data_IF_832579358412
#
_entry.id   IF_832579358412
#
_cell.length_a   1.000
_cell.length_b   1.000
_cell.length_c   1.000
_cell.angle_alpha   90.00
_cell.angle_beta   90.00
_cell.angle_gamma   90.00
#
_symmetry.space_group_name_H-M   'P 1'
#
loop_
_entity.id
_entity.type
_entity.pdbx_description
1 polymer ?
#
# COMPACT_ATOMS: atom_id res chain seq x y z
N UNK A 1 -1.64 -51.73 -36.20
CA UNK A 1 -0.15 -51.15 -35.54
C UNK A 1 0.39 -52.69 -35.96
N UNK A 2 1.41 -52.44 -36.40
CA UNK A 2 2.86 -53.92 -36.43
C UNK A 2 3.22 -54.47 -35.56
N UNK A 3 2.75 -55.57 -35.16
CA UNK A 3 3.46 -56.47 -34.06
C UNK A 3 4.85 -56.21 -34.19
N UNK A 4 5.91 -55.64 -35.15
CA UNK A 4 6.84 -55.21 -34.69
C UNK A 4 7.47 -53.83 -35.53
N UNK A 5 7.84 -53.61 -34.63
CA UNK A 5 8.30 -51.96 -35.27
C UNK A 5 9.60 -52.15 -35.96
N UNK A 6 10.13 -50.87 -36.80
CA UNK A 6 11.27 -51.13 -37.59
C UNK A 6 12.58 -50.75 -36.57
N UNK A 7 12.39 -50.48 -35.58
CA UNK A 7 13.41 -50.29 -34.35
C UNK A 7 13.70 -51.60 -33.68
N UNK A 8 12.70 -51.95 -33.33
CA UNK A 8 12.68 -53.53 -32.58
C UNK A 8 13.40 -54.16 -33.59
N UNK A 9 12.44 -54.45 -34.83
CA UNK A 9 13.34 -55.44 -35.22
C UNK A 9 15.08 -54.66 -36.17
N UNK A 10 15.05 -54.09 -36.39
CA UNK A 10 17.00 -53.52 -36.59
C UNK A 10 17.58 -53.93 -34.87
N UNK A 11 17.19 -53.90 -34.08
CA UNK A 11 18.09 -54.67 -32.76
C UNK A 11 17.82 -55.78 -32.58
N UNK A 12 16.93 -56.56 -33.10
CA UNK A 12 17.07 -57.98 -33.44
C UNK A 12 17.72 -58.66 -34.39
N UNK A 13 17.81 -57.67 -35.67
CA UNK A 13 18.35 -58.37 -36.60
C UNK A 13 19.74 -58.12 -36.24
N UNK A 14 20.21 -57.08 -36.06
CA UNK A 14 21.43 -56.83 -35.50
C UNK A 14 22.47 -57.74 -34.42
N UNK A 15 21.20 -58.18 -33.33
CA UNK A 15 21.73 -59.39 -32.43
C UNK A 15 21.62 -60.40 -33.08
N UNK A 16 20.99 -61.03 -34.23
CA UNK A 16 21.11 -62.40 -35.07
C UNK A 16 21.74 -62.40 -35.10
N UNK A 17 22.65 -61.29 -36.31
CA UNK A 17 24.20 -61.38 -37.05
C UNK A 17 25.34 -61.93 -36.29
N UNK A 18 25.13 -61.91 -34.78
CA UNK A 18 26.39 -62.00 -33.74
C UNK A 18 25.96 -63.46 -33.55
N UNK A 19 24.96 -64.36 -33.51
CA UNK A 19 24.48 -65.49 -33.12
C UNK A 19 24.33 -66.53 -34.18
N UNK A 20 25.08 -67.73 -33.68
CA UNK A 20 25.48 -69.10 -34.22
C UNK A 20 27.00 -68.95 -34.62
N UNK A 21 27.36 -70.18 -35.49
CA UNK A 21 28.47 -70.54 -36.31
C UNK A 21 28.53 -70.29 -37.88
N UNK A 22 29.70 -69.51 -38.15
CA UNK A 22 29.61 -69.42 -39.61
C UNK A 22 29.69 -70.15 -40.39
N UNK A 23 29.02 -71.21 -40.19
CA UNK A 23 29.12 -72.33 -40.83
C UNK A 23 27.27 -72.23 -41.76
N UNK A 24 27.24 -73.55 -42.61
CA UNK A 24 25.98 -73.63 -43.50
C UNK A 24 25.24 -73.89 -43.00
N UNK A 25 25.24 -74.14 -41.44
CA UNK A 25 23.76 -74.90 -40.62
C UNK A 25 23.65 -73.17 -39.52
N UNK A 26 24.36 -72.27 -39.65
CA UNK A 26 24.26 -71.20 -38.55
C UNK A 26 23.59 -70.14 -39.86
N UNK A 27 24.28 -70.55 -40.62
CA UNK A 27 23.08 -69.53 -41.87
C UNK A 27 21.87 -69.48 -41.93
N UNK A 28 21.58 -71.15 -41.80
CA UNK A 28 20.54 -71.71 -42.31
C UNK A 28 19.49 -71.17 -40.73
N UNK A 29 20.08 -71.65 -39.81
CA UNK A 29 19.39 -71.11 -38.08
C UNK A 29 18.97 -69.50 -38.10
N UNK A 30 20.23 -68.95 -38.28
CA UNK A 30 19.81 -67.01 -38.34
C UNK A 30 18.25 -67.18 -39.74
N UNK A 31 18.61 -67.25 -40.95
CA UNK A 31 17.53 -67.34 -41.46
C UNK A 31 15.87 -67.86 -40.95
N UNK A 32 15.98 -68.86 -40.10
CA UNK A 32 14.58 -69.14 -39.56
C UNK A 32 14.04 -68.42 -38.84
N UNK A 33 14.89 -67.32 -38.09
CA UNK A 33 14.80 -66.65 -36.86
C UNK A 33 14.82 -65.31 -37.24
N UNK A 34 15.30 -64.96 -38.32
CA UNK A 34 14.78 -63.93 -39.27
C UNK A 34 13.62 -64.06 -40.18
N UNK A 35 12.74 -64.80 -40.58
CA UNK A 35 11.52 -65.14 -40.98
C UNK A 35 10.33 -65.04 -40.08
N UNK A 36 11.11 -65.97 -38.69
CA UNK A 36 10.01 -65.33 -37.92
C UNK A 36 9.94 -63.98 -37.30
N UNK A 37 10.66 -63.07 -37.11
CA UNK A 37 10.77 -61.53 -36.99
C UNK A 37 9.90 -60.80 -38.24
N UNK A 38 10.52 -60.97 -39.45
CA UNK A 38 9.77 -60.61 -41.26
C UNK A 38 8.34 -60.60 -40.72
N UNK A 39 8.20 -62.09 -40.23
CA UNK A 39 6.85 -62.22 -39.78
C UNK A 39 5.86 -61.21 -38.81
N UNK A 40 6.26 -60.87 -37.85
CA UNK A 40 5.78 -59.94 -36.88
C UNK A 40 5.86 -58.84 -37.10
N UNK A 41 6.49 -58.26 -38.09
CA UNK A 41 6.92 -57.00 -38.97
C UNK A 41 5.52 -56.64 -39.68
N UNK A 42 5.22 -57.89 -40.59
CA UNK A 42 4.09 -57.57 -41.49
C UNK A 42 2.47 -57.93 -40.88
N UNK A 43 3.37 -59.03 -39.80
CA UNK A 43 1.12 -59.14 -38.65
C UNK A 43 1.08 -57.75 -38.20
N UNK A 44 -0.15 -57.57 -38.48
CA UNK A 44 -1.11 -56.56 -37.93
C UNK A 44 -1.69 -57.43 -36.41
N UNK A 45 -1.24 -56.66 -35.00
CA UNK A 45 -2.05 -56.74 -33.89
C UNK A 45 -1.07 -56.21 -32.75
N UNK A 46 -1.15 -56.84 -31.47
CA UNK A 46 -0.54 -55.49 -30.55
C UNK A 46 0.47 -56.20 -30.50
N UNK A 47 1.59 -55.33 -29.64
CA UNK A 47 3.55 -55.00 -30.16
C UNK A 47 3.86 -56.25 -29.27
N UNK A 48 4.72 -56.92 -29.75
CA UNK A 48 4.96 -57.93 -29.21
C UNK A 48 5.65 -58.05 -27.66
N UNK A 49 5.40 -58.42 -27.42
CA UNK A 49 5.83 -58.42 -25.87
C UNK A 49 7.10 -59.34 -25.70
N UNK A 50 8.20 -59.00 -24.45
CA UNK A 50 9.35 -59.84 -24.01
C UNK A 50 9.16 -61.17 -24.37
N UNK A 51 8.15 -61.95 -24.04
CA UNK A 51 8.00 -63.33 -23.62
C UNK A 51 7.67 -63.81 -25.29
N UNK A 52 7.04 -63.34 -25.93
CA UNK A 52 6.77 -63.52 -27.09
C UNK A 52 7.83 -63.42 -28.27
N UNK A 53 9.32 -62.45 -28.06
CA UNK A 53 10.25 -62.53 -28.52
C UNK A 53 10.92 -63.63 -27.99
N UNK A 54 10.81 -63.77 -26.94
CA UNK A 54 12.10 -64.97 -25.97
C UNK A 54 11.50 -66.51 -26.85
N UNK A 55 10.27 -66.30 -27.21
CA UNK A 55 10.08 -67.61 -27.50
C UNK A 55 9.75 -67.96 -29.23
N UNK A 56 10.48 -66.68 -29.60
CA UNK A 56 10.84 -67.40 -31.20
C UNK A 56 12.16 -66.89 -31.56
N UNK A 57 13.18 -67.19 -30.54
CA UNK A 57 14.51 -67.36 -30.74
C UNK A 57 15.26 -68.34 -29.48
N UNK A 58 14.36 -68.86 -28.65
CA UNK A 58 14.96 -69.67 -27.79
C UNK A 58 15.48 -71.00 -27.84
N UNK A 59 14.25 -71.68 -29.02
CA UNK A 59 14.50 -72.90 -29.72
C UNK A 59 15.45 -73.01 -30.54
N UNK A 60 15.85 -72.13 -31.04
CA UNK A 60 16.89 -71.89 -31.97
C UNK A 60 18.54 -71.46 -31.57
N UNK A 61 18.20 -70.52 -30.77
CA UNK A 61 19.86 -69.55 -29.66
C UNK A 61 19.26 -69.16 -28.78
N UNK A 62 19.26 -70.53 -27.59
CA UNK A 62 19.17 -70.73 -26.47
C UNK A 62 20.48 -69.12 -25.79
N UNK A 63 21.55 -69.10 -26.46
CA UNK A 63 22.08 -68.16 -25.69
C UNK A 63 22.06 -66.69 -26.22
N UNK A 64 21.00 -66.33 -26.72
CA UNK A 64 20.21 -65.35 -27.33
C UNK A 64 20.47 -63.80 -26.02
N UNK A 65 21.20 -62.99 -26.57
CA UNK A 65 20.96 -62.04 -25.58
C UNK A 65 19.80 -61.59 -25.10
N UNK A 66 19.83 -61.59 -23.60
CA UNK A 66 18.23 -61.23 -23.00
C UNK A 66 18.30 -60.03 -23.04
N UNK A 67 19.62 -58.78 -23.10
CA UNK A 67 19.66 -57.44 -23.25
C UNK A 67 18.82 -56.77 -24.75
N UNK A 68 19.18 -57.52 -25.58
CA UNK A 68 18.61 -57.35 -26.80
C UNK A 68 17.44 -57.80 -26.94
N UNK A 69 16.85 -58.50 -26.64
CA UNK A 69 15.57 -58.60 -26.43
C UNK A 69 14.56 -57.68 -25.52
N UNK A 70 15.11 -57.33 -23.92
CA UNK A 70 14.51 -56.73 -23.92
C UNK A 70 14.71 -55.07 -24.23
N UNK A 71 15.79 -54.50 -24.88
CA UNK A 71 15.49 -53.35 -25.85
C UNK A 71 14.80 -53.50 -26.79
N UNK A 72 14.27 -54.56 -27.51
CA UNK A 72 13.62 -54.81 -28.58
C UNK A 72 12.14 -54.47 -28.36
N UNK A 73 11.77 -55.11 -27.12
CA UNK A 73 10.85 -55.25 -26.84
C UNK A 73 10.17 -53.72 -26.54
N UNK A 74 11.25 -52.97 -25.38
CA UNK A 74 10.74 -51.58 -25.26
C UNK A 74 10.27 -50.42 -26.27
N UNK A 75 12.05 -51.10 -27.50
CA UNK A 75 11.40 -50.04 -28.82
C UNK A 75 10.17 -50.42 -29.11
N UNK A 76 9.54 -51.33 -29.03
CA UNK A 76 8.25 -51.65 -30.04
C UNK A 76 6.80 -51.48 -28.92
N UNK A 77 7.39 -50.79 -27.85
CA UNK A 77 6.08 -50.16 -27.29
C UNK A 77 5.92 -48.84 -27.95
N UNK A 78 4.54 -48.77 -27.98
CA UNK A 78 3.96 -47.44 -28.96
C UNK A 78 4.79 -46.39 -27.78
N UNK A 79 4.87 -45.06 -28.34
CA UNK A 79 5.17 -43.85 -27.49
C UNK A 79 3.72 -43.90 -26.52
N UNK A 80 4.58 -43.77 -25.06
CA UNK A 80 3.40 -43.52 -24.12
C UNK A 80 2.85 -42.47 -24.10
N UNK A 81 1.40 -41.73 -24.52
CA UNK A 81 0.72 -40.65 -24.05
C UNK A 81 1.60 -39.93 -22.78
N UNK A 82 2.66 -40.44 -22.16
CA UNK A 82 3.08 -39.17 -21.19
C UNK A 82 3.96 -38.64 -22.25
N UNK A 83 4.43 -39.25 -23.29
CA UNK A 83 5.77 -38.21 -23.50
C UNK A 83 4.78 -36.87 -24.36
N UNK A 84 3.85 -36.82 -24.76
CA UNK A 84 3.24 -35.97 -25.61
C UNK A 84 2.99 -34.66 -24.41
N UNK A 85 2.09 -35.32 -23.48
CA UNK A 85 1.87 -34.86 -22.00
C UNK A 85 3.27 -34.13 -21.32
N UNK A 86 4.28 -34.26 -21.57
CA UNK A 86 5.27 -33.58 -21.05
C UNK A 86 5.72 -32.44 -22.31
N UNK A 87 5.81 -32.61 -23.49
CA UNK A 87 6.04 -31.54 -23.88
C UNK A 87 4.35 -30.59 -24.11
N UNK A 88 3.58 -30.66 -24.10
CA UNK A 88 2.23 -29.73 -23.69
C UNK A 88 2.62 -29.20 -22.29
N UNK A 89 2.69 -29.73 -21.30
CA UNK A 89 3.38 -28.77 -20.39
C UNK A 89 4.29 -28.08 -20.11
N UNK A 90 5.47 -28.34 -20.51
CA UNK A 90 6.44 -27.18 -21.27
C UNK A 90 6.24 -26.11 -21.80
N UNK A 91 5.36 -26.32 -23.27
CA UNK A 91 4.75 -25.36 -23.86
C UNK A 91 3.57 -24.52 -23.23
N UNK A 92 2.75 -25.20 -22.46
CA UNK A 92 2.11 -24.21 -21.30
C UNK A 92 2.61 -23.86 -20.45
N UNK A 93 3.92 -23.96 -19.86
CA UNK A 93 4.21 -23.44 -18.41
C UNK A 93 5.02 -22.12 -19.14
N UNK A 94 6.05 -22.52 -20.48
CA UNK A 94 6.86 -21.34 -20.97
C UNK A 94 5.60 -19.84 -21.41
N UNK A 95 4.22 -20.55 -22.14
CA UNK A 95 3.30 -19.74 -22.17
C UNK A 95 2.89 -18.99 -21.16
N UNK A 96 2.93 -19.42 -19.79
CA UNK A 96 2.03 -18.72 -18.58
C UNK A 96 3.47 -17.85 -17.95
N UNK A 97 4.67 -18.80 -18.10
CA UNK A 97 5.70 -17.99 -17.66
C UNK A 97 6.28 -16.46 -18.38
N UNK A 98 6.09 -16.25 -19.95
CA UNK A 98 6.14 -15.21 -20.77
C UNK A 98 5.03 -14.44 -20.74
N UNK A 99 3.80 -14.66 -20.28
CA UNK A 99 2.57 -13.87 -19.67
C UNK A 99 2.78 -13.42 -18.41
N UNK A 100 3.35 -13.89 -17.39
CA UNK A 100 3.56 -13.38 -16.24
C UNK A 100 5.26 -12.18 -16.33
N UNK A 101 6.26 -12.72 -16.84
CA UNK A 101 6.80 -11.42 -17.17
C UNK A 101 6.38 -10.52 -17.85
N UNK A 102 5.86 -10.25 -19.18
CA UNK A 102 5.40 -8.99 -19.47
C UNK A 102 4.61 -8.78 -18.75
N UNK A 103 3.59 -9.03 -17.48
CA UNK A 103 2.99 -8.30 -16.65
C UNK A 103 3.31 -7.95 -15.30
N UNK A 104 4.76 -8.29 -15.31
CA UNK A 104 5.63 -7.79 -14.19
C UNK A 104 5.56 -5.87 -14.22
N UNK A 105 5.47 -5.49 -12.90
CA UNK A 105 5.06 -3.94 -13.03
C UNK A 105 6.24 -3.28 -13.35
N UNK A 106 7.06 -2.91 -14.25
CA UNK A 106 7.98 -2.66 -15.31
C UNK A 106 7.81 -1.66 -16.32
N UNK A 107 7.75 -0.52 -16.04
CA UNK A 107 7.32 0.53 -17.62
C UNK A 107 8.30 -0.18 -18.94
N UNK A 108 9.33 -0.50 -18.88
CA UNK A 108 10.04 -0.89 -19.63
C UNK A 108 9.58 -2.37 -20.33
N UNK A 109 8.68 -3.21 -19.72
CA UNK A 109 8.27 -4.24 -20.48
C UNK A 109 6.52 -3.69 -20.54
N UNK A 110 5.61 -3.56 -19.77
CA UNK A 110 4.82 -3.18 -20.16
C UNK A 110 4.48 -1.73 -21.60
N UNK A 111 5.56 -0.75 -21.35
CA UNK A 111 5.47 0.10 -22.37
C UNK A 111 5.04 -0.74 -23.68
N UNK A 112 5.87 -1.26 -24.66
CA UNK A 112 6.20 -1.83 -25.71
C UNK A 112 5.01 -3.00 -25.47
N UNK A 113 4.96 -3.81 -24.83
CA UNK A 113 3.69 -5.04 -24.98
C UNK A 113 2.12 -4.28 -24.69
N UNK A 114 1.98 -3.12 -24.52
CA UNK A 114 0.54 -2.55 -24.26
C UNK A 114 0.52 -1.43 -25.90
N UNK A 115 1.39 -1.28 -26.44
CA UNK A 115 1.51 -0.72 -27.91
C UNK A 115 1.25 -1.88 -29.31
N UNK A 116 2.16 -2.98 -28.62
CA UNK A 116 2.03 -4.03 -29.97
C UNK A 116 1.32 -5.25 -29.59
N UNK A 117 1.19 -5.10 -28.51
CA UNK A 117 0.37 -6.81 -28.20
C UNK A 117 -0.75 -6.66 -27.06
N UNK A 118 -1.80 -5.59 -26.67
CA UNK A 118 -2.17 -5.37 -25.68
C UNK A 118 -2.97 -6.16 -24.83
N UNK A 119 -3.18 -7.41 -25.64
CA UNK A 119 -4.14 -8.78 -25.19
C UNK A 119 -3.41 -9.50 -23.99
N UNK A 120 -1.85 -9.25 -23.94
CA UNK A 120 -0.84 -9.86 -22.85
C UNK A 120 -1.23 -9.63 -21.50
N UNK A 121 -1.40 -8.01 -21.84
CA UNK A 121 -1.81 -7.30 -20.38
C UNK A 121 -2.82 -7.81 -19.80
N UNK A 122 -3.93 -8.17 -20.16
CA UNK A 122 -5.18 -8.84 -19.61
C UNK A 122 -4.87 -8.97 -18.09
N UNK A 123 -4.14 -9.79 -17.87
CA UNK A 123 -4.07 -9.86 -16.15
C UNK A 123 -3.77 -8.63 -15.04
N UNK A 124 -2.78 -7.85 -16.39
CA UNK A 124 -2.36 -6.38 -15.22
C UNK A 124 -3.86 -5.59 -15.81
N UNK A 125 -4.70 -5.50 -16.60
CA UNK A 125 -5.71 -4.81 -16.55
C UNK A 125 -6.63 -5.02 -15.82
N UNK A 126 -6.91 -6.45 -15.50
CA UNK A 126 -8.12 -6.90 -14.57
C UNK A 126 -7.84 -7.06 -13.40
N UNK A 127 -6.25 -6.73 -12.49
CA UNK A 127 -5.86 -6.70 -11.56
C UNK A 127 -6.31 -4.85 -11.35
N UNK A 128 -6.19 -3.93 -12.15
CA UNK A 128 -6.13 -2.76 -12.00
C UNK A 128 -7.51 -2.28 -12.06
N UNK A 129 -8.31 -2.96 -12.81
CA UNK A 129 -9.77 -2.41 -12.70
C UNK A 129 -10.36 -2.83 -11.36
N UNK A 130 -9.97 -4.25 -11.20
CA UNK A 130 -10.21 -4.91 -9.30
C UNK A 130 -9.62 -3.91 -8.37
N UNK A 131 -8.61 -2.95 -8.61
CA UNK A 131 -8.19 -2.39 -7.51
C UNK A 131 -9.01 -0.70 -7.82
N UNK A 132 -9.26 -0.64 -8.89
CA UNK A 132 -10.00 0.68 -8.81
C UNK A 132 -11.46 0.78 -8.45
N UNK A 133 -11.92 -0.25 -9.04
CA UNK A 133 -13.55 -1.13 -8.56
C UNK A 133 -12.99 -0.88 -6.48
N UNK A 134 -12.63 -1.62 -6.14
CA UNK A 134 -12.13 -1.95 -4.95
C UNK A 134 -12.01 -0.40 -4.13
N UNK A 135 -11.23 0.43 -4.67
CA UNK A 135 -11.11 1.70 -4.37
C UNK A 135 -12.33 2.89 -4.45
N UNK A 136 -12.88 2.83 -5.40
CA UNK A 136 -14.41 3.33 -5.37
C UNK A 136 -15.58 3.04 -4.50
N UNK A 137 -15.43 1.46 -4.35
CA UNK A 137 -16.51 1.55 -3.29
C UNK A 137 -16.41 1.24 -1.63
N UNK A 138 -14.62 1.05 -1.84
CA UNK A 138 -14.28 2.06 -0.34
C UNK A 138 -14.68 3.25 -0.11
N UNK A 139 -14.50 4.21 -1.01
CA UNK A 139 -14.72 5.25 -0.98
C UNK A 139 -16.03 6.10 -0.56
N UNK A 140 -17.27 5.25 -1.51
CA UNK A 140 -18.55 5.44 -1.26
C UNK A 140 -19.06 5.16 -0.09
N UNK A 141 -18.06 3.71 0.76
CA UNK A 141 -18.56 3.31 2.15
C UNK A 141 -18.06 4.05 3.02
N UNK A 142 -16.44 4.75 2.62
CA UNK A 142 -16.26 5.69 3.40
C UNK A 142 -16.54 7.01 3.69
N UNK A 143 -17.00 7.32 2.82
CA UNK A 143 -17.86 8.38 2.52
C UNK A 143 -19.17 8.53 3.39
N UNK A 144 -20.17 7.55 3.53
CA UNK A 144 -21.11 7.51 4.82
C UNK A 144 -20.71 7.02 5.64
N UNK A 145 -19.97 6.53 6.13
CA UNK A 145 -19.38 6.33 7.39
C UNK A 145 -18.65 7.42 7.77
N UNK A 146 -18.04 8.46 7.07
CA UNK A 146 -17.09 9.67 7.76
C UNK A 146 -17.63 10.92 7.45
N UNK A 147 -18.87 11.32 6.45
CA UNK A 147 -19.85 11.91 6.53
C UNK A 147 -20.51 12.29 6.88
N UNK A 148 -21.30 11.12 6.91
CA UNK A 148 -22.23 11.18 7.90
C UNK A 148 -22.72 10.42 8.98
N UNK A 149 -21.29 10.45 9.68
CA UNK A 149 -20.81 9.99 10.80
C UNK A 149 -21.72 10.23 12.17
N UNK A 150 -23.02 9.63 12.92
CA UNK A 150 -23.06 9.82 14.12
C UNK A 150 -22.75 9.54 15.32
N UNK A 151 -21.93 8.70 15.06
CA UNK A 151 -20.73 8.21 16.31
C UNK A 151 -19.19 8.20 15.73
N UNK A 152 -18.50 7.90 17.24
CA UNK A 152 -16.92 7.73 17.17
C UNK A 152 -16.77 6.60 16.44
N UNK A 153 -17.86 5.29 16.97
CA UNK A 153 -17.63 3.67 15.95
C UNK A 153 -18.07 3.98 14.82
N UNK A 154 -18.78 4.92 14.17
CA UNK A 154 -18.83 5.49 12.25
C UNK A 154 -17.69 5.77 12.11
N UNK A 155 -17.06 6.87 12.84
CA UNK A 155 -15.77 7.36 12.34
C UNK A 155 -14.41 6.19 12.04
N UNK A 156 -14.56 5.27 13.04
CA UNK A 156 -13.42 4.06 12.55
C UNK A 156 -13.43 2.99 11.99
N UNK A 157 -15.26 2.50 11.78
CA UNK A 157 -15.22 2.17 10.85
C UNK A 157 -14.83 2.61 9.19
N UNK A 158 -15.32 3.89 9.12
CA UNK A 158 -15.12 5.03 8.46
C UNK A 158 -13.43 5.44 7.81
N UNK A 159 -12.24 5.08 9.12
CA UNK A 159 -11.15 4.95 8.83
C UNK A 159 -10.45 4.10 8.31
N UNK A 160 -11.28 2.41 8.52
CA UNK A 160 -10.84 1.14 8.00
C UNK A 160 -10.89 1.19 6.69
N UNK A 161 -12.22 1.86 5.84
CA UNK A 161 -12.78 2.02 4.71
C UNK A 161 -11.73 3.06 3.83
N UNK A 162 -11.43 4.44 4.41
CA UNK A 162 -10.82 5.38 4.23
C UNK A 162 -9.09 4.59 3.81
N UNK A 163 -8.64 3.63 4.74
CA UNK A 163 -7.52 3.00 4.82
C UNK A 163 -7.04 2.52 3.36
N UNK A 164 -8.46 1.45 3.09
CA UNK A 164 -8.74 0.38 2.47
C UNK A 164 -8.90 0.90 0.68
N UNK A 165 -9.39 2.09 1.08
CA UNK A 165 -9.38 3.15 -0.72
C UNK A 165 -8.13 3.72 -1.13
N UNK A 166 -7.44 4.02 -0.03
CA UNK A 166 -6.55 4.49 -0.04
C UNK A 166 -5.13 3.64 -0.85
N UNK A 167 -4.88 2.07 -0.02
CA UNK A 167 -4.42 1.18 -0.37
C UNK A 167 -4.79 0.52 -1.93
N UNK A 168 -6.01 0.56 -2.36
CA UNK A 168 -6.24 0.07 -3.52
C UNK A 168 -6.04 1.28 -4.52
N UNK A 169 -5.79 2.62 -4.15
CA UNK A 169 -5.45 3.86 -5.56
C UNK A 169 -3.69 3.45 -5.41
N UNK A 170 -3.17 3.10 -4.41
CA UNK A 170 -1.46 2.98 -3.88
C UNK A 170 -1.35 1.89 -5.00
N UNK A 171 -1.99 0.78 -5.29
CA UNK A 171 -1.88 -0.44 -5.96
C UNK A 171 -2.15 -0.33 -7.39
N UNK A 172 -2.37 1.02 -7.75
CA UNK A 172 -2.39 1.56 -9.39
C UNK A 172 -1.26 2.15 -10.20
N UNK A 173 -0.42 1.67 -10.81
CA UNK A 173 0.34 2.35 -11.76
C UNK A 173 0.26 3.20 -12.08
N UNK A 174 0.24 4.86 -11.69
CA UNK A 174 -0.31 6.02 -12.73
C UNK A 174 0.66 5.91 -14.05
N UNK A 175 1.58 5.45 -14.09
CA UNK A 175 2.45 5.96 -15.53
C UNK A 175 1.75 5.00 -16.32
N UNK A 176 0.89 4.01 -16.29
CA UNK A 176 0.58 3.60 -17.05
C UNK A 176 -0.69 3.28 -17.55
N UNK A 177 -1.35 4.48 -16.96
CA UNK A 177 -2.97 4.96 -16.92
C UNK A 177 -3.39 5.69 -18.38
N UNK A 178 -2.37 6.61 -19.05
CA UNK A 178 -2.04 6.63 -19.91
C UNK A 178 -1.97 5.96 -21.51
N UNK A 179 -1.28 4.51 -21.40
CA UNK A 179 -1.90 3.47 -22.17
C UNK A 179 -2.54 2.27 -22.01
N UNK A 180 -3.67 2.56 -21.27
CA UNK A 180 -5.09 2.20 -20.94
C UNK A 180 -5.95 2.58 -22.10
N UNK A 181 -6.48 1.45 -22.68
CA UNK A 181 -7.74 1.68 -23.50
C UNK A 181 -8.81 2.04 -23.08
N UNK A 182 -9.05 3.29 -23.23
CA UNK A 182 -10.61 3.89 -22.69
C UNK A 182 -11.74 2.69 -21.66
N UNK A 183 -11.63 2.01 -23.54
CA UNK A 183 -12.61 1.01 -23.33
C UNK A 183 -12.39 -0.39 -23.81
N UNK A 184 -12.63 -1.20 -22.64
CA UNK A 184 -12.19 -3.04 -23.07
C UNK A 184 -13.39 -3.65 -23.51
N UNK A 185 -13.55 -4.20 -24.26
CA UNK A 185 -14.81 -5.40 -24.74
C UNK A 185 -14.05 -6.85 -24.93
N UNK A 186 -14.52 -7.17 -24.33
CA UNK A 186 -14.36 -8.94 -24.14
C UNK A 186 -15.56 -9.47 -24.55
N UNK A 187 -15.21 -10.70 -24.16
CA UNK A 187 -16.47 -11.73 -24.91
C UNK A 187 -17.82 -11.73 -23.73
N UNK A 188 -17.63 -11.28 -22.73
CA UNK A 188 -18.51 -10.80 -21.88
C UNK A 188 -19.15 -9.54 -21.52
N UNK A 189 -18.73 -8.53 -22.65
CA UNK A 189 -19.04 -6.67 -22.52
C UNK A 189 -18.41 -6.36 -22.67
N UNK A 190 -18.46 -4.95 -22.70
CA UNK A 190 -17.53 -3.45 -22.52
C UNK A 190 -17.50 -3.14 -20.93
N UNK A 191 -16.28 -2.79 -20.73
CA UNK A 191 -16.07 -2.03 -19.31
C UNK A 191 -15.49 -1.23 -19.51
N UNK A 192 -15.83 0.02 -18.92
CA UNK A 192 -15.14 1.58 -18.77
C UNK A 192 -13.87 1.65 -17.80
N UNK A 193 -13.15 2.27 -18.48
CA UNK A 193 -12.05 2.37 -17.69
C UNK A 193 -11.39 4.03 -17.19
N UNK A 194 -11.19 4.00 -16.11
CA UNK A 194 -10.49 5.58 -15.19
C UNK A 194 -9.78 5.98 -15.92
N UNK A 195 -10.09 7.52 -15.47
CA UNK A 195 -9.02 8.51 -16.34
C UNK A 195 -8.20 8.66 -15.07
N UNK A 196 -6.67 9.79 -15.49
CA UNK A 196 -6.07 10.04 -14.58
C UNK A 196 -6.66 11.17 -13.73
N UNK A 197 -7.68 11.87 -14.68
CA UNK A 197 -8.41 13.34 -13.63
C UNK A 197 -9.26 12.11 -12.60
N UNK A 198 -10.15 11.09 -12.88
CA UNK A 198 -10.68 10.19 -12.10
C UNK A 198 -10.08 9.43 -10.42
N UNK A 199 -8.78 9.03 -11.30
CA UNK A 199 -8.02 9.06 -10.19
C UNK A 199 -7.39 9.99 -9.19
N UNK A 200 -7.19 10.87 -9.51
CA UNK A 200 -7.21 11.82 -8.63
C UNK A 200 -7.88 12.71 -8.04
N UNK A 201 -9.33 12.01 -8.70
CA UNK A 201 -10.37 12.89 -7.55
C UNK A 201 -10.70 11.86 -6.84
N UNK A 202 -10.63 10.66 -7.09
CA UNK A 202 -10.45 10.01 -5.98
C UNK A 202 -9.42 9.85 -5.14
N UNK A 203 -8.26 10.64 -5.29
CA UNK A 203 -7.11 10.49 -4.17
C UNK A 203 -7.21 11.54 -3.14
N UNK A 204 -8.27 12.83 -3.74
CA UNK A 204 -8.96 14.21 -3.01
C UNK A 204 -10.00 13.76 -2.15
N UNK A 205 -11.04 12.97 -2.54
CA UNK A 205 -11.86 12.49 -2.12
C UNK A 205 -11.41 11.91 -0.80
N UNK A 206 -10.38 10.35 -0.87
CA UNK A 206 -9.62 9.82 0.54
C UNK A 206 -8.78 10.74 1.05
N UNK A 207 -8.03 11.45 0.71
CA UNK A 207 -7.52 12.69 1.63
C UNK A 207 -8.52 13.23 2.59
N UNK A 208 -9.31 13.89 1.69
CA UNK A 208 -10.67 14.72 2.68
C UNK A 208 -11.13 14.09 3.93
N UNK A 209 -11.59 12.75 3.34
CA UNK A 209 -11.96 12.00 4.63
C UNK A 209 -11.30 11.55 5.58
N UNK A 210 -9.83 11.08 5.27
CA UNK A 210 -8.96 11.15 6.17
C UNK A 210 -8.50 12.23 6.97
N UNK A 211 -8.41 13.43 6.62
CA UNK A 211 -8.21 14.68 7.50
C UNK A 211 -9.61 14.70 8.58
N UNK A 212 -10.77 14.76 8.01
CA UNK A 212 -12.00 14.39 8.93
C UNK A 212 -12.17 13.44 9.77
N UNK A 213 -11.53 12.27 9.68
CA UNK A 213 -11.57 11.14 10.19
C UNK A 213 -10.65 12.06 11.38
N UNK A 214 -9.17 12.11 11.29
CA UNK A 214 -8.32 12.77 12.19
C UNK A 214 -9.16 13.84 12.83
N UNK A 215 -9.55 14.86 12.42
CA UNK A 215 -10.26 15.86 13.00
C UNK A 215 -11.34 15.03 14.37
N UNK A 216 -12.06 14.40 13.95
CA UNK A 216 -13.24 13.51 14.55
C UNK A 216 -12.54 12.86 16.12
N UNK A 217 -11.23 12.00 15.74
CA UNK A 217 -10.84 11.33 16.73
C UNK A 217 -10.00 12.15 17.42
N UNK A 218 -9.55 13.01 16.99
CA UNK A 218 -8.94 14.16 18.02
C UNK A 218 -9.68 15.10 18.88
N UNK A 219 -10.78 15.46 18.44
CA UNK A 219 -12.53 15.89 19.10
C UNK A 219 -12.61 15.05 20.29
N UNK A 220 -12.63 14.11 19.87
CA UNK A 220 -13.00 12.81 21.03
C UNK A 220 -12.15 12.27 21.95
N UNK A 221 -11.23 12.69 21.24
CA UNK A 221 -9.97 12.51 22.16
C UNK A 221 -9.69 13.82 23.61
N UNK A 222 -9.82 14.98 22.33
CA UNK A 222 -9.69 15.89 23.55
C UNK A 222 -10.99 16.70 24.59
N UNK A 223 -12.36 15.53 24.18
CA UNK A 223 -13.51 15.53 24.58
C UNK A 223 -12.80 14.62 26.30
N UNK A 224 -12.50 13.52 26.00
CA UNK A 224 -12.55 12.67 26.77
C UNK A 224 -11.51 13.03 27.77
N UNK A 225 -10.53 13.38 27.54
CA UNK A 225 -9.33 14.08 28.68
C UNK A 225 -9.90 15.60 29.39
N UNK A 226 -10.74 16.52 28.83
CA UNK A 226 -11.35 17.27 29.09
C UNK A 226 -11.70 17.17 30.16
N UNK A 227 -13.28 16.02 30.00
CA UNK A 227 -14.14 15.24 31.17
C UNK A 227 -13.48 14.83 32.36
N UNK A 228 -12.48 13.89 32.27
CA UNK A 228 -11.50 13.39 33.39
C UNK A 228 -10.97 14.52 33.87
N UNK A 229 -10.03 15.38 33.75
CA UNK A 229 -9.83 16.11 33.97
C UNK A 229 -9.91 17.20 34.76
N UNK A 230 -11.71 17.73 34.42
CA UNK A 230 -12.60 18.38 34.76
C UNK A 230 -12.95 18.01 36.07
N UNK A 231 -13.66 16.40 35.88
CA UNK A 231 -14.02 15.61 37.32
C UNK A 231 -13.15 15.19 38.31
N UNK A 232 -11.99 14.63 37.91
CA UNK A 232 -10.74 14.95 38.72
C UNK A 232 -10.15 16.33 39.39
N UNK A 233 -10.34 17.16 38.86
CA UNK A 233 -9.96 18.50 39.48
C UNK A 233 -10.90 19.12 40.23
N UNK A 234 -12.57 18.84 39.98
CA UNK A 234 -13.39 19.35 40.84
C UNK A 234 -13.34 18.50 42.34
N UNK A 235 -12.93 17.20 42.14
CA UNK A 235 -13.28 16.22 43.31
C UNK A 235 -12.12 16.46 44.10
N UNK A 236 -10.95 16.93 43.54
CA UNK A 236 -9.74 17.61 44.29
C UNK A 236 -9.79 18.69 45.23
N UNK A 237 -10.43 19.62 44.34
CA UNK A 237 -11.02 21.29 44.72
C UNK A 237 -11.87 20.95 45.70
N UNK A 238 -13.01 20.07 45.99
CA UNK A 238 -13.35 19.74 47.01
C UNK A 238 -13.15 18.93 48.69
N UNK A 239 -12.30 18.10 47.90
CA UNK A 239 -11.66 17.35 49.23
C UNK A 239 -10.64 17.96 49.84
N UNK A 240 -10.11 18.90 49.24
CA UNK A 240 -8.57 19.59 49.62
C UNK A 240 -8.99 20.83 50.50
N UNK A 241 -8.58 20.74 51.95
CA UNK A 241 -8.37 22.06 52.55
C UNK A 241 -7.39 23.04 52.57
N UNK A 242 -6.16 22.74 51.36
CA UNK A 242 -4.99 23.20 51.35
C UNK A 242 -5.46 24.39 50.60
N UNK A 243 -5.07 25.10 50.38
CA UNK A 243 -5.14 26.79 49.53
C UNK A 243 -4.48 26.78 48.43
N UNK A 244 -3.53 26.37 48.42
CA UNK A 244 -2.27 25.93 47.10
C UNK A 244 -2.86 25.12 46.77
N UNK A 245 -3.56 23.75 46.89
CA UNK A 245 -4.27 22.72 46.26
C UNK A 245 -5.50 23.19 45.74
N UNK A 246 -6.03 23.25 46.44
CA UNK A 246 -7.57 24.27 45.90
C UNK A 246 -6.76 25.08 44.63
N UNK A 247 -6.11 25.73 44.25
CA UNK A 247 -5.69 27.22 43.83
C UNK A 247 -5.43 26.01 42.32
N UNK A 248 -4.01 24.72 42.39
CA UNK A 248 -3.74 24.17 41.33
C UNK A 248 -5.14 22.85 40.98
N UNK A 249 -6.01 22.40 41.39
CA UNK A 249 -7.40 22.10 40.87
C UNK A 249 -8.32 22.74 40.34
N UNK A 250 -8.37 24.72 40.42
CA UNK A 250 -9.08 25.60 40.01
C UNK A 250 -8.16 25.42 38.40
N UNK A 251 -7.13 25.94 38.64
CA UNK A 251 -6.12 25.80 37.21
C UNK A 251 -6.27 24.77 36.14
N UNK A 252 -6.56 23.24 36.99
CA UNK A 252 -6.94 21.83 36.32
C UNK A 252 -8.60 22.10 35.32
N UNK A 253 -9.28 23.06 35.99
CA UNK A 253 -10.23 22.94 35.59
C UNK A 253 -10.73 23.84 34.53
N UNK A 254 -10.16 24.65 34.57
CA UNK A 254 -10.14 26.58 33.68
C UNK A 254 -9.37 25.76 32.58
N UNK A 255 -7.84 24.58 32.62
CA UNK A 255 -7.43 24.23 31.48
C UNK A 255 -8.84 23.00 30.97
N UNK A 256 -8.87 22.23 31.28
CA UNK A 256 -9.86 21.28 30.98
C UNK A 256 -11.13 22.04 29.99
N UNK A 257 -11.66 23.36 30.72
CA UNK A 257 -12.40 24.08 30.49
C UNK A 257 -12.29 24.97 28.76
N UNK A 258 -10.99 25.20 28.67
CA UNK A 258 -10.77 25.73 27.63
C UNK A 258 -10.17 24.80 26.62
N UNK A 259 -9.89 23.05 26.82
CA UNK A 259 -9.82 22.39 25.91
C UNK A 259 -11.04 22.27 25.36
N UNK A 260 -12.07 21.71 25.84
CA UNK A 260 -13.55 21.82 25.62
C UNK A 260 -14.08 22.92 24.89
N UNK A 261 -14.10 24.25 25.17
CA UNK A 261 -13.88 25.76 23.91
C UNK A 261 -13.21 25.07 22.62
N UNK A 262 -11.89 24.53 22.49
CA UNK A 262 -11.36 24.01 21.45
C UNK A 262 -11.59 23.46 20.53
N UNK A 263 -12.83 22.38 20.93
CA UNK A 263 -13.16 21.25 20.18
C UNK A 263 -14.21 22.07 18.98
N UNK A 264 -13.72 21.58 17.69
CA UNK A 264 -14.43 22.17 16.43
C UNK A 264 -15.94 22.09 16.40
N UNK A 265 -16.70 23.04 16.36
CA UNK A 265 -18.26 23.05 16.37
C UNK A 265 -18.71 22.21 15.49
N UNK A 266 -17.80 21.38 14.10
CA UNK A 266 -18.23 20.90 13.24
C UNK A 266 -18.18 19.36 13.36
N UNK A 267 -17.47 19.11 14.37
CA UNK A 267 -17.34 17.68 15.19
C UNK A 267 -18.34 16.69 16.16
N UNK A 268 -18.93 15.70 15.94
CA UNK A 268 -19.93 14.95 16.72
C UNK A 268 -19.21 15.32 18.30
N UNK A 269 -18.62 15.44 18.87
CA UNK A 269 -17.75 15.82 20.19
C UNK A 269 -18.36 16.97 21.09
N UNK A 270 -18.67 18.10 19.73
CA UNK A 270 -19.27 19.47 19.80
C UNK A 270 -20.37 19.66 20.93
N UNK A 271 -21.15 18.92 20.53
CA UNK A 271 -22.18 18.49 21.31
C UNK A 271 -21.75 18.32 23.09
N UNK A 272 -21.29 17.16 23.15
CA UNK A 272 -20.80 16.77 24.41
C UNK A 272 -20.12 17.94 25.05
N UNK A 273 -19.24 18.33 24.68
CA UNK A 273 -18.12 19.57 24.76
C UNK A 273 -19.58 20.99 25.22
N UNK A 274 -20.17 21.48 24.72
CA UNK A 274 -20.72 22.54 24.79
C UNK A 274 -21.71 22.18 26.38
N UNK A 275 -22.28 21.12 26.12
CA UNK A 275 -23.25 20.55 27.31
C UNK A 275 -22.39 20.94 28.93
N UNK A 276 -20.88 20.41 28.87
CA UNK A 276 -20.22 19.93 30.01
C UNK A 276 -19.79 21.69 30.21
N UNK A 277 -19.49 22.60 29.03
CA UNK A 277 -18.97 23.73 29.37
C UNK A 277 -20.30 24.62 29.97
N UNK A 278 -21.96 24.22 29.47
CA UNK A 278 -22.35 25.09 30.20
C UNK A 278 -23.10 24.77 31.72
N UNK A 279 -22.49 23.26 32.01
CA UNK A 279 -23.00 22.88 33.05
C UNK A 279 -21.88 22.97 34.11
N UNK A 280 -20.25 23.56 33.72
CA UNK A 280 -19.12 23.70 34.39
C UNK A 280 -19.10 25.19 34.38
N UNK A 281 -19.81 25.91 33.68
CA UNK A 281 -18.84 26.94 33.63
C UNK A 281 -19.79 28.42 34.59
N UNK A 282 -20.92 27.98 35.13
CA UNK A 282 -21.07 29.10 36.13
C UNK A 282 -20.44 28.61 37.66
N UNK A 283 -20.69 27.35 37.80
CA UNK A 283 -19.51 27.06 39.02
C UNK A 283 -18.62 27.25 39.58
N UNK A 284 -17.68 27.29 38.06
CA UNK A 284 -15.86 27.82 37.97
C UNK A 284 -16.40 29.09 38.14
N UNK A 285 -17.49 30.00 37.35
CA UNK A 285 -17.20 31.59 37.84
C UNK A 285 -17.45 31.84 39.01
N UNK A 286 -18.24 31.13 40.04
CA UNK A 286 -18.57 31.41 41.19
C UNK A 286 -17.65 31.24 42.31
N UNK A 287 -16.45 30.19 41.87
CA UNK A 287 -15.27 29.68 42.80
C UNK A 287 -14.68 31.09 42.41
N UNK A 288 -14.23 31.68 41.28
CA UNK A 288 -13.55 32.08 40.94
C UNK A 288 -13.41 34.10 41.82
N UNK A 289 -14.91 33.93 41.68
CA UNK A 289 -15.37 35.55 41.86
C UNK A 289 -14.98 35.08 43.81
N UNK A 290 -15.41 34.19 44.42
CA UNK A 290 -14.68 33.65 45.91
C UNK A 290 -13.76 33.93 46.15
N UNK A 291 -12.55 33.54 45.53
CA UNK A 291 -11.31 33.60 45.73
C UNK A 291 -10.64 34.62 45.36
N UNK A 292 -10.88 35.81 45.57
CA UNK A 292 -10.64 37.39 45.33
C UNK A 292 -9.42 37.68 44.24
N UNK A 293 -9.36 38.85 43.43
CA UNK A 293 -8.05 39.48 42.57
C UNK A 293 -6.85 38.55 42.73
N UNK A 294 -6.36 38.61 43.87
CA UNK A 294 -4.93 37.91 43.73
C UNK A 294 -4.98 36.05 43.46
N UNK A 295 -5.79 35.42 43.86
CA UNK A 295 -6.02 34.02 43.27
C UNK A 295 -5.99 33.94 41.85
N UNK A 296 -6.81 34.76 41.19
CA UNK A 296 -7.46 35.01 39.69
C UNK A 296 -6.01 34.76 38.95
N UNK A 297 -5.12 35.72 39.26
CA UNK A 297 -3.95 35.92 38.63
C UNK A 297 -3.07 34.59 38.39
N UNK A 298 -2.62 34.20 39.33
CA UNK A 298 -1.70 33.42 39.79
C UNK A 298 -2.59 31.84 39.23
N UNK A 299 -3.86 31.35 39.10
CA UNK A 299 -4.36 30.38 38.45
C UNK A 299 -4.09 30.79 36.94
N UNK A 300 -4.25 31.92 36.10
CA UNK A 300 -4.09 32.47 34.94
C UNK A 300 -2.48 31.75 34.42
N UNK A 301 -1.27 32.62 35.49
CA UNK A 301 -0.02 32.20 34.59
C UNK A 301 0.07 30.86 35.31
N UNK A 302 -0.53 29.60 36.18
CA UNK A 302 -0.22 28.82 35.91
C UNK A 302 -1.41 27.63 35.47
N UNK A 303 -2.59 27.86 34.46
CA UNK A 303 -2.94 27.54 32.94
C UNK A 303 -1.98 27.83 32.03
N UNK A 304 -1.43 29.44 32.10
CA UNK A 304 -0.50 29.67 31.12
C UNK A 304 0.64 28.64 31.06
N UNK A 305 1.32 27.94 32.02
CA UNK A 305 2.33 27.24 32.39
C UNK A 305 2.01 26.19 31.56
N UNK A 306 0.42 24.88 32.28
CA UNK A 306 0.13 24.11 31.73
C UNK A 306 0.11 24.06 29.92
N UNK A 307 -0.87 25.27 29.25
CA UNK A 307 -1.17 25.31 27.59
C UNK A 307 0.47 25.04 27.27
N UNK A 308 1.37 26.14 27.68
CA UNK A 308 3.06 26.08 27.54
C UNK A 308 3.36 24.74 27.15
N UNK A 309 3.23 23.76 28.42
CA UNK A 309 4.16 22.48 28.40
C UNK A 309 3.30 21.61 27.56
N UNK A 310 1.81 21.80 27.81
CA UNK A 310 1.29 20.94 26.58
C UNK A 310 1.92 21.30 25.03
N UNK A 311 1.93 22.30 24.68
CA UNK A 311 2.00 23.04 23.62
C UNK A 311 4.00 22.62 22.74
N UNK A 312 4.61 22.51 24.10
CA UNK A 312 5.51 22.00 23.78
C UNK A 312 6.05 20.41 23.61
N UNK A 313 5.13 19.79 24.61
CA UNK A 313 4.89 18.42 24.42
C UNK A 313 4.42 17.71 22.81
N UNK A 314 3.35 18.52 22.39
CA UNK A 314 3.03 18.05 20.76
C UNK A 314 4.11 18.94 20.16
N UNK A 315 4.71 19.34 20.33
CA UNK A 315 6.29 20.07 18.94
C UNK A 315 7.44 19.48 19.17
N UNK A 316 7.44 18.16 20.23
CA UNK A 316 8.62 17.04 20.56
C UNK A 316 8.48 16.08 19.27
N UNK A 317 10.00 15.68 19.13
CA UNK A 317 10.37 14.61 17.69
C UNK A 317 9.76 15.51 16.63
N UNK A 318 10.33 16.30 16.04
CA UNK A 318 9.99 16.67 14.65
C UNK A 318 10.55 16.01 13.22
N UNK A 319 9.94 15.53 12.36
CA UNK A 319 9.51 16.14 11.58
C UNK A 319 7.86 16.19 12.03
N UNK A 320 6.66 17.08 11.93
CA UNK A 320 5.21 16.98 12.32
C UNK A 320 4.55 17.24 11.38
N UNK A 321 3.10 16.43 10.53
CA UNK A 321 2.40 16.79 9.58
C UNK A 321 1.80 18.20 10.09
N UNK A 322 1.47 19.05 9.44
CA UNK A 322 0.69 20.40 9.25
C UNK A 322 -0.39 20.49 10.88
N UNK A 323 -1.46 19.75 11.02
CA UNK A 323 -2.08 19.87 11.96
C UNK A 323 -1.97 19.53 13.57
N UNK A 324 -0.30 18.96 13.71
CA UNK A 324 0.46 19.04 14.98
C UNK A 324 0.61 20.74 15.18
N UNK A 325 1.69 20.89 14.16
CA UNK A 325 1.95 22.28 14.20
C UNK A 325 0.72 23.45 14.84
N UNK A 326 -0.41 22.95 14.00
CA UNK A 326 -1.23 24.03 14.27
C UNK A 326 -1.86 23.74 16.03
N UNK A 327 -1.98 22.26 16.04
CA UNK A 327 -2.29 22.19 17.61
C UNK A 327 -0.96 22.86 18.51
N UNK A 328 -0.14 22.52 18.08
CA UNK A 328 1.16 23.37 19.14
C UNK A 328 0.96 25.02 19.44
N UNK A 329 0.86 25.51 17.80
CA UNK A 329 0.37 26.65 17.80
C UNK A 329 -0.77 27.64 18.26
N UNK A 330 -1.67 27.08 18.68
CA UNK A 330 -2.96 26.96 19.38
C UNK A 330 -2.83 27.16 21.07
N UNK A 331 -2.07 26.21 21.64
CA UNK A 331 -2.00 26.10 22.55
C UNK A 331 -0.61 27.10 23.28
N UNK A 332 0.36 27.65 22.49
CA UNK A 332 1.01 28.39 22.55
C UNK A 332 0.23 29.75 22.29
N UNK A 333 -0.91 29.82 21.67
CA UNK A 333 -1.58 30.86 21.66
C UNK A 333 -2.36 31.56 23.27
N UNK A 334 -2.74 29.90 23.34
CA UNK A 334 -3.70 30.17 24.59
C UNK A 334 -2.77 30.59 25.78
N UNK A 335 -1.59 30.09 26.25
CA UNK A 335 -1.08 30.56 26.98
C UNK A 335 -0.75 31.92 26.60
N UNK A 336 -0.51 32.20 25.38
CA UNK A 336 -0.49 33.69 25.50
C UNK A 336 -1.35 34.56 25.63
N UNK A 337 -2.68 34.43 25.72
CA UNK A 337 -3.75 34.83 25.84
C UNK A 337 -3.81 35.06 27.30
N UNK A 338 -3.72 33.98 28.01
CA UNK A 338 -3.68 33.99 29.86
C UNK A 338 -2.82 35.00 30.07
N UNK A 339 -1.49 35.41 29.56
CA UNK A 339 -1.02 36.00 30.28
C UNK A 339 -1.13 37.36 30.35
N UNK A 340 -1.34 37.57 28.88
CA UNK A 340 -2.01 39.44 28.25
C UNK A 340 -3.24 39.98 29.08
N UNK A 341 -4.20 39.19 29.63
CA UNK A 341 -5.05 39.37 30.45
C UNK A 341 -4.76 39.75 31.97
N UNK A 342 -3.62 39.67 32.60
CA UNK A 342 -3.21 40.36 33.36
C UNK A 342 -2.79 41.68 33.57
N UNK A 343 -3.52 42.13 34.61
CA UNK A 343 -3.37 43.78 34.45
C UNK A 343 -1.81 44.25 35.15
N UNK A 344 -1.40 45.40 34.60
CA UNK A 344 -0.49 46.10 35.14
C UNK A 344 -0.57 46.04 37.01
N UNK A 345 -1.48 46.54 37.30
CA UNK A 345 -1.80 46.76 38.56
C UNK A 345 -1.58 45.22 39.76
N UNK A 346 -1.87 44.34 38.93
CA UNK A 346 -1.27 42.77 39.62
C UNK A 346 -0.09 42.52 40.06
N UNK A 347 0.54 42.00 40.94
CA UNK A 347 1.80 41.58 41.78
C UNK A 347 2.54 40.57 41.24
N UNK A 348 1.56 39.61 40.27
CA UNK A 348 2.01 38.69 39.28
C UNK A 348 2.79 39.61 37.83
N UNK A 349 2.03 40.27 37.78
CA UNK A 349 2.42 41.18 36.36
C UNK A 349 3.97 40.87 36.01
N UNK A 350 4.74 41.28 36.59
CA UNK A 350 6.18 40.81 36.30
C UNK A 350 6.42 39.40 35.75
N UNK A 351 6.11 38.36 36.60
CA UNK A 351 6.08 36.89 36.09
C UNK A 351 5.58 36.44 34.78
N UNK A 352 4.14 37.38 34.66
CA UNK A 352 3.37 37.23 33.86
C UNK A 352 3.76 37.82 32.21
N UNK A 353 4.98 39.09 32.90
CA UNK A 353 5.30 39.45 31.77
C UNK A 353 6.57 38.66 30.78
N UNK A 354 7.53 38.24 31.68
CA UNK A 354 8.64 37.20 31.45
C UNK A 354 8.01 36.32 30.78
N UNK A 355 7.27 34.99 31.20
CA UNK A 355 6.70 34.55 30.52
C UNK A 355 6.07 35.14 29.13
N UNK A 356 5.21 35.96 29.07
CA UNK A 356 4.37 36.39 27.48
C UNK A 356 5.60 36.34 26.53
N UNK A 357 7.12 36.97 26.54
CA UNK A 357 7.87 37.20 26.00
C UNK A 357 8.88 35.79 25.71
N UNK A 358 8.75 34.82 26.69
CA UNK A 358 9.37 33.64 26.06
C UNK A 358 8.25 32.80 25.52
N UNK A 359 6.98 32.78 26.02
CA UNK A 359 5.84 32.06 24.83
C UNK A 359 6.11 32.90 23.62
N UNK A 360 6.17 34.00 23.20
CA UNK A 360 5.65 34.58 22.02
C UNK A 360 6.98 34.15 21.55
N UNK A 361 8.07 33.97 21.95
CA UNK A 361 9.33 33.92 20.87
C UNK A 361 8.96 32.01 20.29
N UNK A 362 9.01 31.48 21.87
CA UNK A 362 8.71 29.46 21.17
C UNK A 362 7.25 29.65 20.14
N UNK A 363 6.26 30.43 20.24
CA UNK A 363 4.99 30.57 19.49
C UNK A 363 6.10 30.87 18.04
N UNK A 364 6.53 32.24 18.03
CA UNK A 364 7.10 32.29 16.90
C UNK A 364 8.00 30.91 15.86
N UNK A 365 8.91 30.52 16.61
CA UNK A 365 9.46 29.24 16.34
C UNK A 365 8.34 28.33 15.67
N UNK A 366 7.19 28.04 16.16
CA UNK A 366 6.33 26.78 16.16
C UNK A 366 5.58 27.38 14.59
N UNK A 367 5.50 28.46 14.21
CA UNK A 367 4.86 29.61 12.81
C UNK A 367 5.66 29.24 12.08
N UNK A 368 7.06 29.43 11.95
CA UNK A 368 8.11 29.05 11.10
C UNK A 368 7.58 27.76 10.49
N UNK A 369 7.96 26.82 11.42
CA UNK A 369 7.63 25.33 10.97
C UNK A 369 6.82 24.83 10.59
N UNK A 370 5.28 25.74 11.21
CA UNK A 370 4.03 25.40 10.91
C UNK A 370 4.14 25.60 9.24
N UNK A 371 4.49 26.95 8.53
CA UNK A 371 5.05 27.41 7.41
C UNK A 371 5.52 26.59 6.71
N UNK A 372 6.76 26.10 7.00
CA UNK A 372 7.25 25.23 6.22
C UNK A 372 6.96 23.97 5.71
N UNK A 373 6.38 23.12 7.02
CA UNK A 373 5.39 22.06 6.50
C UNK A 373 4.33 22.31 5.43
N UNK A 374 3.44 23.16 5.69
CA UNK A 374 2.29 23.38 4.33
C UNK A 374 3.30 24.28 3.24
N UNK A 375 4.03 25.01 3.11
CA UNK A 375 4.61 24.75 1.64
C UNK A 375 5.49 23.75 1.66
N UNK A 376 5.90 22.73 1.98
CA UNK A 376 6.46 21.74 1.76
C UNK A 376 5.62 20.70 0.91
N UNK A 377 4.50 20.19 1.88
CA UNK A 377 3.23 19.59 1.23
C UNK A 377 2.68 20.12 0.29
N UNK A 378 2.67 21.41 -0.10
CA UNK A 378 2.35 21.67 -1.22
C UNK A 378 2.50 21.69 -2.37
N UNK A 379 4.22 21.93 -2.00
CA UNK A 379 4.97 21.67 -2.83
C UNK A 379 4.99 20.17 -3.73
N UNK A 380 4.82 19.08 -2.71
CA UNK A 380 5.48 17.47 -2.79
C UNK A 380 3.74 17.26 -3.34
N UNK A 381 3.05 17.47 -3.17
CA UNK A 381 1.48 17.17 -4.09
C UNK A 381 1.26 17.97 -4.81
N UNK A 382 1.96 19.06 -5.46
CA UNK A 382 1.80 19.63 -7.04
C UNK A 382 2.99 18.87 -7.60
N UNK A 383 3.81 18.45 -7.39
CA UNK A 383 5.13 17.58 -8.01
C UNK A 383 4.59 16.48 -8.09
N UNK A 384 3.92 15.94 -7.42
CA UNK A 384 3.24 14.05 -7.55
C UNK A 384 2.39 14.67 -8.70
N UNK A 385 1.43 15.42 -8.76
CA UNK A 385 0.14 15.35 -9.67
C UNK A 385 1.02 16.14 -10.91
N UNK A 386 1.98 16.87 -11.25
CA UNK A 386 3.08 16.87 -12.19
C UNK A 386 3.88 15.72 -12.71
N UNK A 387 4.38 14.76 -11.99
CA UNK A 387 4.47 13.60 -12.04
C UNK A 387 3.58 12.30 -12.71
N UNK A 388 2.51 12.42 -12.11
CA UNK A 388 1.66 11.71 -12.44
C UNK A 388 1.09 12.04 -13.88
N UNK A 389 0.96 12.85 -13.98
CA UNK A 389 0.16 13.52 -15.93
C UNK A 389 1.85 13.58 -16.89
N UNK A 390 2.91 13.59 -16.04
CA UNK A 390 3.58 12.99 -17.24
C UNK A 390 4.38 11.95 -17.65
N UNK A 391 3.82 10.93 -16.99
CA UNK A 391 4.47 9.58 -16.88
C UNK A 391 2.42 9.30 -17.50
N UNK A 392 1.51 9.86 -17.73
CA UNK A 392 0.73 9.40 -18.51
C UNK A 392 0.64 9.91 -19.65
N UNK A 393 1.40 11.21 -19.55
CA UNK A 393 1.03 11.85 -21.12
C UNK A 393 2.29 12.31 -21.28
N UNK A 394 3.52 11.52 -21.65
CA UNK A 394 4.88 12.13 -21.89
C UNK A 394 5.35 12.94 -23.07
N UNK A 395 6.18 13.54 -23.39
CA UNK A 395 6.47 14.45 -24.72
C UNK A 395 6.78 13.37 -25.33
N UNK A 396 6.33 13.21 -26.68
CA UNK A 396 7.20 12.98 -27.52
C UNK A 396 8.56 13.87 -27.86
N UNK A 397 8.88 14.59 -28.03
CA UNK A 397 10.14 14.93 -27.94
C UNK A 397 11.12 14.75 -26.87
N UNK A 398 11.92 14.77 -27.12
CA UNK A 398 13.41 14.50 -25.87
C UNK A 398 13.59 16.01 -25.55
N UNK A 399 13.86 16.69 -25.61
CA UNK A 399 13.99 18.58 -25.14
C UNK A 399 13.13 18.43 -24.33
N UNK A 400 12.20 18.52 -24.40
CA UNK A 400 10.59 18.78 -24.08
C UNK A 400 10.48 17.15 -22.73
N UNK A 401 10.64 16.42 -23.14
CA UNK A 401 10.87 15.92 -21.68
C UNK A 401 12.01 15.76 -20.76
N UNK A 402 12.86 16.07 -21.31
CA UNK A 402 14.01 16.32 -20.10
C UNK A 402 13.62 17.77 -19.45
N UNK A 403 13.47 18.87 -20.20
CA UNK A 403 13.05 19.97 -19.63
C UNK A 403 12.09 19.98 -18.71
N UNK A 404 11.12 19.13 -18.32
CA UNK A 404 9.81 18.96 -17.45
C UNK A 404 10.31 18.34 -16.72
N UNK A 405 11.50 17.23 -16.81
CA UNK A 405 11.64 17.04 -15.69
C UNK A 405 12.95 16.93 -14.57
N UNK A 406 13.21 18.58 -15.37
CA UNK A 406 14.64 19.25 -14.91
C UNK A 406 13.39 20.47 -14.08
N UNK A 407 12.27 20.94 -14.39
CA UNK A 407 11.51 21.10 -14.15
C UNK A 407 11.07 21.18 -12.78
N UNK A 408 10.19 19.37 -12.76
CA UNK A 408 10.08 18.72 -11.23
C UNK A 408 10.91 18.36 -10.06
N UNK A 409 12.17 18.61 -11.10
CA UNK A 409 13.51 18.17 -9.96
C UNK A 409 13.44 19.83 -9.13
N UNK A 410 13.59 20.52 -9.72
CA UNK A 410 14.04 21.82 -9.32
C UNK A 410 12.50 22.31 -8.21
N UNK A 411 11.60 21.67 -8.33
CA UNK A 411 10.11 22.48 -7.91
C UNK A 411 10.76 21.45 -6.28
N UNK A 412 11.33 20.03 -6.56
CA UNK A 412 10.95 19.02 -5.42
C UNK A 412 12.50 19.91 -4.71
N UNK A 413 13.56 20.15 -4.99
CA UNK A 413 14.34 20.45 -4.34
C UNK A 413 13.86 22.24 -3.55
N UNK A 414 13.03 22.29 -3.47
CA UNK A 414 12.45 23.35 -2.83
C UNK A 414 11.56 23.08 -1.59
N UNK A 415 11.67 21.61 -1.45
CA UNK A 415 10.65 21.17 -0.15
C UNK A 415 12.04 21.24 0.95
N UNK A 416 11.24 22.25 1.95
CA UNK A 416 12.27 22.34 3.10
C UNK A 416 13.05 20.59 3.90
N UNK A 417 14.54 20.77 4.05
CA UNK A 417 14.24 19.62 5.12
C UNK A 417 13.68 19.77 6.54
N UNK A 418 13.82 18.74 7.28
CA UNK A 418 12.69 18.45 8.45
C UNK A 418 11.47 18.89 8.54
N UNK A 419 10.98 18.66 7.77
CA UNK A 419 9.52 18.75 7.30
C UNK A 419 8.97 17.02 6.56
N UNK A 420 7.95 16.75 6.97
CA UNK A 420 7.10 14.96 6.44
C UNK A 420 7.77 14.62 5.52
N UNK A 421 7.32 15.84 4.15
CA UNK A 421 7.71 15.91 2.66
C UNK A 421 8.86 15.58 2.05
N UNK A 422 10.05 15.61 2.88
CA UNK A 422 11.01 15.75 2.65
C UNK A 422 11.87 15.13 2.45
N UNK A 423 11.58 13.47 2.50
CA UNK A 423 12.29 12.26 2.48
C UNK A 423 11.37 11.69 1.29
N UNK A 424 10.19 11.81 1.28
CA UNK A 424 9.52 11.40 -0.06
C UNK A 424 10.34 12.81 -1.15
N UNK A 425 9.93 13.70 -1.66
CA UNK A 425 10.93 14.62 -2.17
C UNK A 425 11.81 13.96 -2.87
N UNK A 426 13.13 13.72 -1.89
CA UNK A 426 14.19 13.26 -2.25
C UNK A 426 14.21 11.82 -2.86
N UNK A 427 13.23 10.89 -2.84
CA UNK A 427 12.94 9.56 -3.93
C UNK A 427 12.60 10.01 -4.82
N UNK A 428 11.59 11.15 -4.92
CA UNK A 428 11.23 11.26 -6.32
C UNK A 428 12.52 12.22 -7.06
N UNK A 429 13.12 13.00 -6.57
CA UNK A 429 14.53 13.59 -6.92
C UNK A 429 15.46 12.50 -7.78
N UNK A 430 16.01 11.71 -6.70
CA UNK A 430 16.63 10.67 -7.25
C UNK A 430 15.76 9.53 -8.05
N UNK A 431 14.61 9.35 -8.40
CA UNK A 431 13.50 9.13 -9.47
C UNK A 431 14.17 9.35 -10.78
N UNK A 432 13.85 10.78 -10.93
CA UNK A 432 13.57 11.43 -11.89
C UNK A 432 15.00 11.55 -12.34
N UNK A 433 15.91 12.03 -11.50
CA UNK A 433 17.51 11.85 -11.91
C UNK A 433 17.86 10.85 -12.63
N UNK A 434 17.38 9.50 -12.35
CA UNK A 434 17.98 8.16 -12.98
C UNK A 434 16.92 8.31 -14.21
N UNK A 435 16.06 8.76 -14.72
CA UNK A 435 15.29 9.11 -15.97
C UNK A 435 15.83 10.09 -16.97
N UNK A 436 16.32 11.49 -16.36
CA UNK A 436 17.40 11.90 -17.18
C UNK A 436 18.72 11.36 -17.59
N UNK A 437 19.12 10.48 -16.90
CA UNK A 437 20.49 9.92 -17.07
C UNK A 437 20.29 8.53 -18.09
N UNK A 438 18.92 8.13 -18.90
CA UNK A 438 18.84 7.46 -19.71
C UNK A 438 18.46 8.02 -21.24
#
# INVERSE_FOLDING_TARGET
MYRLNDSAFKILRDELLNCGSNDDIGRTERQIVAKRFEKLRIEKGSPATYDELLLLVVDVFPEFSEKALKKAAKANQPPGIFSDLKWIAIIAGSICGAIWLVNLPYPMIRKPVAEKAPLLLLPSFISMDNSYRSAINATEQADQLVNRATSLEDIKRGEHKVKQAQGSLDNLPVWFLGYYPKTYCGLFGCSWKFTVDEFQTARRRVARMDAKVFQEKNAFKFLNEAEENLSAAKEQYQQTKNPGEKQKALAQMQTAMITLEQIPRQTLASKKALALITTYKPDLNKIIAEGGKSGVSGNLIEAAKVFAMQAAQASQNPPHPVYKWEQAEKLWLQAIKRLQSIQVSNPNYLEAQKLLAKYQSNQGIIRVRLQAERESKQILNRAEAQIERFIAYPPSDLNQYKAKLQGIISKLKTVKSGTTSYARAQELILSAQKQLKK
#
